data_IF_551044582308
#
_entry.id   IF_551044582308
#
_cell.length_a   1.000
_cell.length_b   1.000
_cell.length_c   1.000
_cell.angle_alpha   90.00
_cell.angle_beta   90.00
_cell.angle_gamma   90.00
#
_symmetry.space_group_name_H-M   'P 1'
#
loop_
_entity.id
_entity.type
_entity.pdbx_description
1 polymer ?
#
# COMPACT_ATOMS: atom_id res chain seq x y z
N UNK A 1 8.39 19.65 -2.52
CA UNK A 1 7.74 19.09 -1.67
C UNK A 1 8.89 18.76 0.03
N UNK A 2 8.58 19.56 0.57
CA UNK A 2 9.37 19.16 1.25
C UNK A 2 8.54 17.90 2.84
N UNK A 3 9.10 17.01 3.02
CA UNK A 3 8.64 15.59 3.59
C UNK A 3 9.59 15.61 4.81
N UNK A 4 8.66 15.60 6.28
CA UNK A 4 8.94 14.82 7.16
C UNK A 4 8.59 13.52 7.60
N UNK A 5 9.37 11.90 7.23
CA UNK A 5 8.96 10.99 7.60
C UNK A 5 9.71 10.47 9.26
N UNK A 6 8.68 10.23 10.15
CA UNK A 6 9.00 9.73 11.63
C UNK A 6 8.96 8.12 11.29
N UNK A 7 9.99 7.33 11.28
CA UNK A 7 9.84 5.78 11.39
C UNK A 7 9.93 5.82 12.90
N UNK A 8 8.92 4.70 13.38
CA UNK A 8 9.05 4.38 15.31
C UNK A 8 8.56 2.92 14.76
N UNK A 9 9.66 2.04 15.71
CA UNK A 9 9.65 0.79 15.92
C UNK A 9 9.75 0.71 17.71
N UNK A 10 8.65 -0.68 18.07
CA UNK A 10 8.56 -0.53 19.67
C UNK A 10 8.05 -1.75 19.36
N UNK A 11 9.40 -2.57 20.81
CA UNK A 11 9.29 -4.00 21.06
C UNK A 11 7.75 -3.99 21.78
N UNK A 12 6.68 -4.94 21.97
CA UNK A 12 5.67 -5.04 22.66
C UNK A 12 6.26 -6.21 23.72
N UNK A 13 4.85 -5.83 24.93
CA UNK A 13 5.58 -6.49 26.03
C UNK A 13 5.70 -8.46 25.50
N UNK A 14 4.63 -8.96 24.72
CA UNK A 14 4.70 -10.28 23.93
C UNK A 14 6.24 -10.41 23.05
N UNK A 15 7.07 -9.43 22.89
CA UNK A 15 8.51 -9.87 22.67
C UNK A 15 8.40 -9.55 21.00
N UNK A 16 6.70 -9.41 20.36
CA UNK A 16 7.14 -8.75 18.76
C UNK A 16 6.99 -7.17 18.67
N UNK A 17 7.59 -6.96 17.28
CA UNK A 17 8.18 -5.61 16.88
C UNK A 17 6.83 -5.05 16.37
N UNK A 18 6.27 -3.67 16.54
CA UNK A 18 6.00 -3.03 16.29
C UNK A 18 6.56 -2.34 15.37
N UNK A 19 6.18 -1.72 14.03
CA UNK A 19 6.62 -0.59 13.19
C UNK A 19 5.29 0.29 12.82
N UNK A 20 5.74 1.49 13.21
CA UNK A 20 4.71 2.45 12.06
C UNK A 20 5.48 3.56 11.53
N UNK A 21 4.65 4.37 10.85
CA UNK A 21 5.46 5.64 9.83
C UNK A 21 4.26 6.49 9.52
N UNK A 22 4.78 7.90 10.00
CA UNK A 22 4.16 9.03 10.08
C UNK A 22 4.96 9.69 8.59
N UNK A 23 3.62 10.38 7.98
CA UNK A 23 4.34 11.01 6.67
C UNK A 23 3.60 12.58 6.89
N UNK A 24 4.36 13.39 6.56
CA UNK A 24 3.67 15.09 6.88
C UNK A 24 4.17 15.26 5.55
N UNK A 25 3.19 15.87 4.55
CA UNK A 25 3.65 16.67 3.09
C UNK A 25 2.86 17.70 3.04
N UNK A 26 3.39 18.64 2.65
CA UNK A 26 2.98 20.04 2.13
C UNK A 26 2.97 19.67 0.63
N UNK A 27 1.70 20.46 -0.06
CA UNK A 27 1.33 20.20 -1.59
C UNK A 27 1.73 21.68 -2.13
N UNK A 28 2.05 21.51 -3.47
CA UNK A 28 2.55 23.08 -4.17
C UNK A 28 0.92 23.06 -4.52
N UNK A 29 0.74 24.48 -4.97
CA UNK A 29 -0.68 24.92 -5.19
C UNK A 29 -1.28 24.51 -6.12
N UNK A 30 -2.67 23.89 -6.25
CA UNK A 30 -3.89 23.42 -7.14
C UNK A 30 -3.79 24.28 -8.24
N UNK A 31 -3.53 25.61 -8.23
CA UNK A 31 -3.88 26.82 -9.01
C UNK A 31 -3.88 26.65 -10.51
N UNK A 32 -4.85 27.01 -11.43
CA UNK A 32 -4.44 26.57 -12.89
C UNK A 32 -3.38 28.04 -13.19
N UNK A 33 -2.06 27.45 -13.99
CA UNK A 33 -0.76 28.26 -14.36
C UNK A 33 -0.91 29.36 -14.90
N UNK A 34 -2.41 29.67 -15.94
CA UNK A 34 -2.61 30.43 -16.47
C UNK A 34 -2.92 32.08 -16.17
N UNK A 35 -3.74 31.80 -14.70
CA UNK A 35 -3.86 32.27 -13.46
C UNK A 35 -2.97 32.55 -12.60
N UNK A 36 -1.95 31.47 -12.25
CA UNK A 36 -1.00 31.90 -11.16
C UNK A 36 -0.03 32.81 -12.26
N UNK A 37 0.61 32.58 -13.46
CA UNK A 37 1.35 33.36 -14.43
C UNK A 37 0.93 34.50 -15.12
N UNK A 38 -0.56 35.11 -15.26
CA UNK A 38 -0.73 35.83 -15.95
C UNK A 38 -0.66 34.73 -18.01
N UNK A 39 -0.85 36.31 -18.39
CA UNK A 39 -1.36 36.33 -20.12
C UNK A 39 0.56 35.77 -20.46
N UNK A 40 1.37 36.50 -20.32
CA UNK A 40 2.80 36.77 -21.12
C UNK A 40 3.76 36.02 -19.69
N UNK A 41 3.93 34.48 -19.22
CA UNK A 41 4.97 34.54 -18.72
C UNK A 41 5.98 33.96 -19.29
N UNK A 42 7.40 34.25 -17.92
CA UNK A 42 8.41 33.83 -18.42
C UNK A 42 8.25 32.27 -18.87
N UNK A 43 9.28 32.13 -19.70
CA UNK A 43 9.55 30.47 -20.50
C UNK A 43 9.61 29.49 -19.01
N UNK A 44 10.71 29.97 -18.45
CA UNK A 44 11.26 29.28 -17.56
C UNK A 44 10.28 28.88 -16.33
N UNK A 45 9.63 30.07 -15.69
CA UNK A 45 8.54 30.00 -15.25
C UNK A 45 7.48 29.53 -15.78
N UNK A 46 7.17 29.24 -16.65
CA UNK A 46 6.16 28.68 -17.22
C UNK A 46 6.16 27.03 -17.30
N UNK A 47 7.54 26.71 -17.76
CA UNK A 47 7.65 25.20 -17.40
C UNK A 47 8.02 24.89 -16.18
N UNK A 48 8.39 25.40 -15.20
CA UNK A 48 8.92 24.93 -13.50
C UNK A 48 7.31 24.76 -12.94
N UNK A 49 6.07 25.65 -13.56
CA UNK A 49 4.49 25.77 -13.37
C UNK A 49 3.99 24.04 -13.51
N UNK A 50 4.31 24.09 -15.41
CA UNK A 50 4.06 22.88 -15.63
C UNK A 50 4.31 21.72 -15.04
N UNK A 51 5.51 21.70 -14.81
CA UNK A 51 5.97 20.46 -13.89
C UNK A 51 5.60 20.13 -12.24
N UNK A 52 5.77 21.46 -11.63
CA UNK A 52 4.41 21.48 -10.44
C UNK A 52 3.33 20.98 -11.01
N UNK A 53 2.71 21.07 -11.38
CA UNK A 53 1.26 20.11 -11.40
C UNK A 53 1.04 19.14 -12.69
N UNK A 54 1.72 19.08 -13.15
CA UNK A 54 2.14 17.49 -13.41
C UNK A 54 2.32 16.22 -12.17
N UNK A 55 2.71 16.40 -10.86
CA UNK A 55 2.66 15.66 -10.22
C UNK A 55 1.32 16.16 -9.17
N UNK A 56 0.90 16.91 -9.17
CA UNK A 56 -0.76 16.93 -8.47
C UNK A 56 -1.63 16.78 -9.70
N UNK A 57 -1.59 16.49 -10.81
CA UNK A 57 -2.36 15.84 -11.50
C UNK A 57 -2.11 14.26 -11.95
N UNK A 58 -1.11 13.69 -11.73
CA UNK A 58 -0.86 12.81 -11.53
C UNK A 58 -1.42 11.71 -9.82
N UNK A 59 -1.25 12.85 -9.22
CA UNK A 59 -2.35 12.61 -7.67
C UNK A 59 -3.51 12.59 -7.86
N UNK A 60 -4.07 13.73 -8.45
CA UNK A 60 -5.81 13.63 -8.89
C UNK A 60 -6.68 12.11 -9.69
N UNK A 61 -5.46 11.85 -10.78
CA UNK A 61 -5.90 10.89 -11.76
C UNK A 61 -5.92 9.80 -10.98
N UNK A 62 -5.16 9.63 -9.96
CA UNK A 62 -4.68 8.42 -8.67
C UNK A 62 -5.71 8.28 -8.43
N UNK A 63 -6.21 9.09 -7.56
CA UNK A 63 -7.76 9.70 -6.83
C UNK A 63 -8.66 8.91 -7.74
N UNK A 64 -8.94 9.22 -8.93
CA UNK A 64 -9.91 9.25 -9.40
C UNK A 64 -9.76 7.81 -10.00
N UNK A 65 -8.77 6.82 -10.32
CA UNK A 65 -8.53 5.58 -10.25
C UNK A 65 -9.30 4.92 -9.22
N UNK A 66 -8.99 5.29 -7.97
CA UNK A 66 -9.02 4.85 -6.52
C UNK A 66 -10.86 4.84 -5.93
N UNK A 67 -11.73 6.23 -6.42
CA UNK A 67 -12.83 6.50 -6.32
C UNK A 67 -13.78 5.37 -6.76
N UNK A 68 -12.95 4.71 -8.45
CA UNK A 68 -13.72 3.80 -9.27
C UNK A 68 -13.08 2.17 -9.06
N UNK A 69 -12.22 1.66 -7.60
CA UNK A 69 -12.23 0.97 -7.63
C UNK A 69 -11.13 0.11 -7.99
N UNK A 70 -10.55 1.13 -9.44
CA UNK A 70 -9.26 0.52 -9.83
C UNK A 70 -7.77 0.62 -9.01
N UNK A 71 -6.44 0.09 -9.45
CA UNK A 71 -5.74 0.65 -9.37
C UNK A 71 -5.13 1.40 -10.40
N UNK A 72 -4.20 2.82 -9.43
CA UNK A 72 -3.62 3.30 -10.45
C UNK A 72 -1.99 3.11 -10.86
N UNK A 73 -1.53 4.15 -11.94
CA UNK A 73 0.16 3.71 -11.97
C UNK A 73 0.58 4.89 -10.36
N UNK A 74 0.97 4.36 -9.48
CA UNK A 74 2.03 5.48 -8.86
C UNK A 74 3.16 5.67 -9.54
N UNK A 75 4.14 5.07 -10.77
CA UNK A 75 5.23 5.53 -11.13
C UNK A 75 5.24 6.94 -11.83
N UNK A 76 3.78 7.23 -12.55
CA UNK A 76 3.63 8.67 -12.62
C UNK A 76 4.75 9.48 -12.51
N UNK A 77 4.25 9.66 -11.35
CA UNK A 77 5.13 10.82 -10.34
C UNK A 77 5.49 10.11 -8.80
N UNK A 78 7.24 10.83 -8.53
CA UNK A 78 7.86 10.70 -7.61
C UNK A 78 6.91 11.26 -6.28
N UNK A 79 5.95 12.01 -6.58
CA UNK A 79 4.92 12.03 -5.59
C UNK A 79 3.87 10.76 -5.21
N UNK A 80 3.33 10.44 -6.04
CA UNK A 80 2.44 9.27 -6.28
C UNK A 80 3.13 8.29 -5.35
N UNK A 81 3.89 7.71 -6.26
CA UNK A 81 5.25 7.02 -5.97
C UNK A 81 4.92 6.61 -4.27
N UNK A 82 5.34 7.97 -3.36
CA UNK A 82 5.50 8.27 -1.90
C UNK A 82 4.46 8.26 -1.55
N UNK A 83 3.46 8.19 -1.68
CA UNK A 83 1.96 8.34 -1.50
C UNK A 83 0.94 7.09 -1.67
N UNK A 84 1.72 5.91 -2.15
CA UNK A 84 0.80 4.73 -2.61
C UNK A 84 0.76 4.15 -1.44
N UNK A 85 1.43 4.01 -0.06
CA UNK A 85 0.48 3.55 0.89
C UNK A 85 -0.31 4.55 1.30
N UNK A 86 -0.67 5.88 1.23
CA UNK A 86 -1.85 6.45 1.95
C UNK A 86 -2.71 6.75 0.75
N UNK A 87 -2.46 6.39 0.10
CA UNK A 87 -3.54 5.95 -1.61
C UNK A 87 -4.21 4.72 -1.98
N UNK A 88 -4.77 4.27 -1.10
CA UNK A 88 -5.80 2.72 -1.50
C UNK A 88 -4.38 1.62 -0.82
N UNK A 89 -3.96 2.08 -0.22
CA UNK A 89 -2.40 1.69 0.87
C UNK A 89 -3.06 1.07 2.20
N UNK A 90 -1.89 0.63 3.09
CA UNK A 90 -1.89 0.36 4.48
C UNK A 90 -1.64 1.67 4.91
N UNK A 91 -2.16 2.53 5.09
CA UNK A 91 -2.34 3.82 6.22
C UNK A 91 -3.29 4.57 6.72
N UNK A 92 -3.72 4.75 7.78
CA UNK A 92 -4.46 5.91 8.13
C UNK A 92 -4.29 7.45 7.87
N UNK A 93 -5.29 7.71 6.53
CA UNK A 93 -4.99 9.32 5.65
C UNK A 93 -5.70 9.87 6.11
N UNK A 94 -4.91 11.41 6.43
CA UNK A 94 -5.96 12.29 6.34
C UNK A 94 -5.52 13.27 5.45
N UNK A 95 -6.33 13.55 4.40
CA UNK A 95 -6.12 14.77 3.50
C UNK A 95 -6.72 16.17 4.09
N UNK A 96 -5.68 17.11 4.54
CA UNK A 96 -6.66 18.80 4.77
C UNK A 96 -6.66 19.44 3.32
N UNK A 97 -7.80 19.70 3.63
CA UNK A 97 -7.74 21.01 1.76
C UNK A 97 -8.15 22.21 2.50
N UNK A 98 -7.42 23.53 1.79
CA UNK A 98 -7.24 24.54 1.83
C UNK A 98 -7.67 25.06 0.62
N UNK A 99 -8.76 26.41 0.86
CA UNK A 99 -9.64 27.16 -0.26
C UNK A 99 -9.71 28.45 0.35
N UNK A 100 -10.04 29.29 -0.63
CA UNK A 100 -9.94 30.81 -0.21
C UNK A 100 -11.41 31.10 -0.40
N UNK A 101 -12.29 32.13 0.43
CA UNK A 101 -13.34 32.81 0.80
C UNK A 101 -13.67 33.53 -0.49
N UNK A 102 -12.61 34.20 -1.27
CA UNK A 102 -12.60 35.47 -1.78
C UNK A 102 -13.32 35.04 -3.07
N UNK A 103 -14.23 35.71 -3.94
CA UNK A 103 -15.00 35.68 -4.87
C UNK A 103 -14.01 35.41 -6.37
N UNK A 104 -12.90 36.20 -6.33
CA UNK A 104 -12.00 35.75 -7.56
C UNK A 104 -11.20 34.34 -7.38
N UNK A 105 -11.56 33.66 -6.01
CA UNK A 105 -11.30 32.26 -6.30
C UNK A 105 -11.98 31.37 -5.87
N UNK A 106 -13.49 31.78 -6.21
CA UNK A 106 -14.63 30.97 -6.15
C UNK A 106 -14.65 29.90 -7.82
N UNK A 107 -14.12 29.81 -8.53
CA UNK A 107 -13.78 28.46 -9.72
C UNK A 107 -12.86 27.89 -8.90
N UNK A 108 -11.63 28.03 -8.31
CA UNK A 108 -10.71 27.41 -7.92
C UNK A 108 -11.19 26.48 -6.40
N UNK A 109 -11.99 27.25 -6.20
CA UNK A 109 -12.64 26.75 -4.64
C UNK A 109 -13.42 25.58 -4.62
N UNK A 110 -14.20 25.73 -5.99
CA UNK A 110 -15.34 24.66 -6.44
C UNK A 110 -14.04 23.20 -7.12
N UNK A 111 -12.87 24.01 -7.26
CA UNK A 111 -12.28 22.57 -8.12
C UNK A 111 -11.78 21.51 -6.81
N UNK A 112 -11.14 22.95 -6.11
CA UNK A 112 -10.58 22.18 -4.55
C UNK A 112 -11.64 21.18 -3.97
N UNK A 113 -12.64 21.43 -4.03
CA UNK A 113 -14.26 20.88 -3.13
C UNK A 113 -14.46 19.39 -3.74
N UNK A 114 -14.71 20.02 -5.27
CA UNK A 114 -14.95 18.20 -6.19
C UNK A 114 -14.00 17.28 -5.94
N UNK A 115 -12.78 17.76 -5.91
CA UNK A 115 -11.43 17.27 -5.79
C UNK A 115 -11.75 16.37 -4.20
N UNK A 116 -12.20 17.17 -3.19
CA UNK A 116 -12.05 16.67 -2.17
C UNK A 116 -13.44 15.46 -1.81
N UNK A 117 -14.06 16.03 -2.60
CA UNK A 117 -15.58 15.13 -2.23
C UNK A 117 -15.15 14.00 -3.45
N UNK A 118 -13.99 13.29 -4.08
CA UNK A 118 -14.00 12.80 -4.77
C UNK A 118 -12.80 11.58 -4.03
N UNK A 119 -11.95 12.50 -3.59
CA UNK A 119 -10.61 11.91 -2.68
C UNK A 119 -11.44 11.00 -1.35
N UNK A 120 -13.01 11.84 -0.55
CA UNK A 120 -13.43 11.44 -0.03
C UNK A 120 -13.80 9.40 0.45
N UNK A 121 -14.34 9.21 -1.28
CA UNK A 121 -14.46 7.89 -1.33
C UNK A 121 -13.42 6.84 -1.37
N UNK A 122 -12.17 7.54 -1.33
CA UNK A 122 -11.04 6.30 -1.41
C UNK A 122 -10.84 5.89 0.06
N UNK A 123 -10.83 4.53 0.12
CA UNK A 123 -10.98 3.17 0.62
C UNK A 123 -9.46 3.17 0.81
N UNK A 124 -8.99 2.99 2.36
CA UNK A 124 -7.51 2.58 2.64
C UNK A 124 -7.92 1.12 3.43
N UNK A 125 -6.73 0.24 3.29
CA UNK A 125 -6.74 -1.23 4.13
C UNK A 125 -5.63 -0.81 4.89
N UNK A 126 -6.16 -0.20 5.94
CA UNK A 126 -4.94 -0.05 6.99
C UNK A 126 -5.07 -0.82 7.81
N UNK A 127 -4.17 -1.47 8.34
CA UNK A 127 -3.57 -2.81 9.30
C UNK A 127 -2.34 -2.35 10.42
N UNK A 128 -2.49 -3.23 11.48
CA UNK A 128 -1.00 -3.12 12.29
C UNK A 128 -0.05 -3.32 11.97
N UNK A 129 1.46 -3.22 11.75
CA UNK A 129 2.49 -3.40 11.20
C UNK A 129 3.03 -4.21 12.15
N UNK A 130 2.57 -5.21 12.94
CA UNK A 130 3.24 -6.11 13.64
C UNK A 130 3.86 -7.13 13.15
N UNK A 131 5.12 -7.34 13.63
CA UNK A 131 6.29 -8.63 12.97
C UNK A 131 6.28 -9.65 14.36
N UNK A 132 6.21 -10.76 13.91
CA UNK A 132 7.03 -11.58 15.08
C UNK A 132 7.89 -11.85 14.89
N UNK A 133 8.86 -12.32 16.26
CA UNK A 133 10.77 -12.83 16.15
C UNK A 133 10.72 -14.31 15.63
N UNK A 134 11.44 -14.29 15.39
CA UNK A 134 11.57 -16.01 14.59
C UNK A 134 11.51 -16.84 15.38
N UNK A 135 11.31 -16.64 16.49
CA UNK A 135 11.09 -17.93 17.51
C UNK A 135 9.28 -17.52 18.07
N UNK A 136 9.08 -16.72 17.61
CA UNK A 136 7.20 -17.01 18.10
C UNK A 136 6.14 -17.36 16.73
N UNK A 137 7.26 -17.19 15.28
CA UNK A 137 6.86 -17.25 13.97
C UNK A 137 7.14 -19.06 13.85
N UNK A 138 8.25 -19.46 14.50
CA UNK A 138 8.54 -21.13 14.47
C UNK A 138 7.46 -21.67 15.41
N UNK A 139 7.13 -21.09 16.67
CA UNK A 139 6.30 -21.66 17.66
C UNK A 139 4.90 -21.40 17.18
N UNK A 140 4.48 -20.53 16.55
CA UNK A 140 3.18 -20.28 15.51
C UNK A 140 2.74 -21.25 14.34
N UNK A 141 4.02 -21.64 13.18
CA UNK A 141 3.70 -22.74 12.54
C UNK A 141 3.39 -24.11 13.34
N UNK A 142 4.21 -24.11 14.20
CA UNK A 142 4.23 -25.38 15.64
C UNK A 142 2.60 -25.82 15.60
N UNK A 143 2.36 -24.75 16.21
CA UNK A 143 0.73 -24.94 16.49
C UNK A 143 0.02 -24.93 15.42
N UNK A 144 -0.26 -24.17 14.09
CA UNK A 144 -0.66 -24.15 13.27
C UNK A 144 -0.68 -25.54 12.35
N UNK A 145 0.28 -26.05 12.71
CA UNK A 145 0.65 -27.46 11.89
C UNK A 145 -0.23 -28.67 12.75
N UNK A 146 -0.01 -28.38 14.13
CA UNK A 146 -1.01 -29.59 15.26
C UNK A 146 -2.54 -29.15 14.89
N UNK A 147 -2.88 -27.59 15.11
CA UNK A 147 -4.27 -27.78 14.85
C UNK A 147 -4.96 -27.97 13.54
N UNK A 148 -4.24 -27.69 12.42
CA UNK A 148 -3.79 -28.21 10.54
C UNK A 148 -4.67 -30.21 11.27
N UNK A 149 -3.51 -30.82 11.75
CA UNK A 149 -3.81 -32.08 11.65
C UNK A 149 -4.99 -32.55 12.67
N UNK A 150 -5.10 -31.91 13.72
CA UNK A 150 -6.46 -32.07 14.48
C UNK A 150 -7.79 -31.93 13.71
N UNK A 151 -7.60 -30.69 12.73
CA UNK A 151 -9.05 -30.35 11.79
C UNK A 151 -9.03 -31.40 10.66
N UNK A 152 -7.79 -32.11 10.49
CA UNK A 152 -7.94 -33.38 9.31
C UNK A 152 -8.35 -34.47 9.69
N UNK A 153 -7.98 -34.63 10.65
CA UNK A 153 -9.08 -35.78 11.67
C UNK A 153 -10.05 -35.78 11.84
N UNK A 154 -11.04 -34.46 12.30
CA UNK A 154 -11.97 -34.20 12.68
C UNK A 154 -12.96 -34.31 11.26
N UNK A 155 -12.01 -33.67 10.08
CA UNK A 155 -13.04 -33.56 8.79
C UNK A 155 -12.75 -35.21 8.08
N UNK A 156 -12.26 -36.05 8.63
CA UNK A 156 -11.92 -37.58 8.27
C UNK A 156 -13.20 -38.38 8.46
N UNK A 157 -13.43 -38.35 10.37
CA UNK A 157 -14.11 -38.67 11.09
C UNK A 157 -15.99 -38.13 10.48
N UNK A 158 -16.08 -36.73 9.93
CA UNK A 158 -17.14 -36.38 10.12
C UNK A 158 -17.47 -36.97 8.21
N UNK A 159 -16.50 -37.56 7.54
CA UNK A 159 -16.64 -37.40 6.45
C UNK A 159 -17.37 -38.88 6.14
N UNK A 160 -16.59 -39.66 7.34
CA UNK A 160 -17.15 -41.25 7.79
C UNK A 160 -18.90 -40.76 8.00
N UNK A 161 -18.88 -40.46 8.91
CA UNK A 161 -20.09 -40.56 9.27
C UNK A 161 -21.16 -40.04 8.59
N UNK A 162 -21.22 -38.64 7.30
CA UNK A 162 -22.36 -38.77 6.25
C UNK A 162 -21.89 -39.42 5.54
N UNK A 163 -20.85 -40.58 5.48
CA UNK A 163 -21.01 -41.35 4.23
C UNK A 163 -22.31 -42.85 5.14
N UNK A 164 -21.67 -43.08 6.18
CA UNK A 164 -22.47 -43.91 7.06
C UNK A 164 -24.15 -43.81 7.28
N UNK A 165 -24.26 -42.21 6.97
CA UNK A 165 -26.23 -41.74 6.47
C UNK A 165 -26.68 -41.87 4.88
N UNK A 166 -25.96 -42.38 4.20
CA UNK A 166 -26.31 -42.11 3.31
C UNK A 166 -26.04 -40.79 2.63
N UNK A 167 -25.61 -39.85 3.00
CA UNK A 167 -25.15 -38.72 2.48
C UNK A 167 -24.21 -38.14 1.43
N UNK A 168 -23.67 -38.40 0.33
CA UNK A 168 -22.46 -37.47 -0.01
C UNK A 168 -21.76 -36.33 0.64
N UNK A 169 -20.61 -36.80 0.78
CA UNK A 169 -19.57 -35.51 1.58
C UNK A 169 -19.00 -34.73 0.21
N UNK A 170 -18.95 -33.73 0.74
CA UNK A 170 -18.20 -32.28 -0.08
C UNK A 170 -17.08 -32.71 -0.73
N UNK A 171 -16.60 -33.33 -1.95
CA UNK A 171 -15.57 -33.51 -2.24
C UNK A 171 -14.58 -32.27 -1.62
N UNK A 172 -13.55 -32.99 -1.31
CA UNK A 172 -12.33 -31.56 -1.19
C UNK A 172 -11.97 -31.03 -2.89
N UNK A 173 -12.36 -29.65 -3.17
CA UNK A 173 -11.62 -29.33 -4.24
C UNK A 173 -10.16 -28.67 -4.12
N UNK A 174 -9.44 -29.94 -4.82
CA UNK A 174 -8.19 -30.27 -4.40
C UNK A 174 -7.64 -28.81 -5.51
N UNK A 175 -7.51 -27.54 -5.27
CA UNK A 175 -6.79 -26.65 -5.61
C UNK A 175 -5.27 -27.02 -4.78
N UNK A 176 -4.93 -28.16 -5.35
CA UNK A 176 -3.60 -28.80 -5.19
C UNK A 176 -3.01 -27.87 -6.26
N UNK A 177 -2.21 -26.91 -5.75
CA UNK A 177 -1.17 -25.86 -6.13
C UNK A 177 0.52 -26.67 -5.77
N UNK A 178 0.10 -28.14 -6.44
CA UNK A 178 1.92 -28.50 -6.79
C UNK A 178 2.68 -27.55 -7.17
N UNK A 179 3.40 -26.68 -6.73
CA UNK A 179 4.30 -26.13 -7.52
C UNK A 179 5.65 -26.25 -6.48
N UNK A 180 6.07 -27.49 -7.23
CA UNK A 180 7.65 -28.21 -7.12
C UNK A 180 8.83 -27.20 -6.52
N UNK A 181 9.29 -26.81 -5.65
CA UNK A 181 9.77 -26.17 -5.35
C UNK A 181 11.05 -26.09 -4.61
N UNK A 182 11.99 -27.41 -5.26
CA UNK A 182 13.20 -27.90 -5.07
C UNK A 182 14.01 -26.83 -5.79
N UNK A 183 14.39 -26.09 -5.95
CA UNK A 183 15.23 -25.17 -7.08
C UNK A 183 15.86 -23.87 -5.51
N UNK A 184 15.04 -24.17 -4.05
CA UNK A 184 15.38 -22.55 -3.51
C UNK A 184 16.75 -22.82 -3.29
N UNK A 185 17.29 -23.94 -2.70
CA UNK A 185 19.23 -23.91 -2.53
C UNK A 185 20.18 -23.48 -3.36
N UNK A 186 19.95 -24.03 -4.33
CA UNK A 186 21.26 -23.21 -5.31
C UNK A 186 20.85 -21.35 -5.40
N UNK A 187 19.63 -20.96 -5.79
CA UNK A 187 19.70 -19.49 -5.88
C UNK A 187 19.52 -18.49 -4.82
N UNK A 188 19.98 -19.34 -3.48
CA UNK A 188 20.06 -18.49 -2.48
C UNK A 188 21.84 -18.99 -1.77
N UNK A 189 22.48 -19.35 -2.41
CA UNK A 189 23.58 -19.73 -2.53
C UNK A 189 24.63 -18.77 -3.19
N UNK A 190 23.99 -18.60 -4.64
CA UNK A 190 23.98 -17.58 -5.60
C UNK A 190 24.22 -15.93 -5.18
N UNK A 191 23.24 -15.42 -4.48
CA UNK A 191 22.97 -14.73 -3.72
C UNK A 191 23.82 -14.24 -2.83
N UNK A 192 23.97 -15.13 -1.90
CA UNK A 192 25.13 -15.05 -1.03
C UNK A 192 26.42 -14.57 -1.43
N UNK A 193 27.27 -15.27 -2.88
CA UNK A 193 28.09 -15.20 -3.52
C UNK A 193 28.01 -13.99 -3.59
N UNK A 194 27.35 -13.48 -4.71
CA UNK A 194 26.87 -12.09 -4.92
C UNK A 194 27.13 -10.82 -4.08
N UNK A 195 26.65 -10.95 -2.85
CA UNK A 195 26.81 -10.14 -1.95
C UNK A 195 27.93 -10.18 -0.90
N UNK A 196 29.05 -11.24 -0.98
CA UNK A 196 30.19 -10.91 -0.89
C UNK A 196 31.09 -10.39 -1.45
N UNK A 197 30.98 -10.59 -2.87
CA UNK A 197 32.01 -10.36 -3.97
C UNK A 197 31.56 -8.38 -4.07
N UNK A 198 30.24 -8.00 -3.68
CA UNK A 198 30.25 -6.56 -3.82
C UNK A 198 30.95 -6.37 -2.82
N UNK A 199 31.25 -6.30 -1.39
CA UNK A 199 31.57 -5.91 -0.45
C UNK A 199 33.01 -5.86 -0.25
N UNK A 200 33.99 -6.56 -1.19
CA UNK A 200 35.50 -6.54 -1.09
C UNK A 200 35.76 -5.46 -2.16
N UNK A 201 35.10 -4.78 -2.72
CA UNK A 201 35.59 -3.65 -3.65
C UNK A 201 34.50 -2.37 -3.37
N UNK A 202 34.72 -1.85 -2.07
CA UNK A 202 34.04 -0.48 -1.28
C UNK A 202 34.98 -1.18 -0.20
#
# INVERSE_FOLDING_TARGET
MAKKKKKMVKKMLDGSIKRSKLNFGDLAGSEDVAKALGPNPDPERLKEAISINASLTALTTAISYLAKSQRPSYRSSALTHILQDSLGGNSKTTMIVNSSPHIMNRPETIRTFRFAQTAKTVKNKARVNKELTRAQMLQRIQELESENASLIAKNAELVSCLEENGLEAPTQSSSTDNNNNNNNDEKTKDKKKHYRNKKAHL
#
